data_IF_959878997147
#
_entry.id   IF_959878997147
#
_cell.length_a   1.000
_cell.length_b   1.000
_cell.length_c   1.000
_cell.angle_alpha   90.00
_cell.angle_beta   90.00
_cell.angle_gamma   90.00
#
_symmetry.space_group_name_H-M   'P 1'
#
loop_
_entity.id
_entity.type
_entity.pdbx_description
1 polymer ?
#
# COMPACT_ATOMS: atom_id res chain seq x y z
N UNK A 1 -8.90 12.12 -13.66
CA UNK A 1 -8.59 12.01 -12.08
C UNK A 1 -7.76 12.81 -11.69
N UNK A 2 -7.69 13.16 -10.56
CA UNK A 2 -6.39 13.66 -9.86
C UNK A 2 -5.08 12.65 -9.04
N UNK A 3 -4.20 12.78 -9.66
CA UNK A 3 -3.11 11.98 -8.87
C UNK A 3 -2.17 12.88 -8.01
N UNK A 4 -0.89 12.21 -7.25
CA UNK A 4 0.14 13.02 -7.18
C UNK A 4 1.21 12.66 -7.74
N UNK A 5 1.79 13.22 -8.98
CA UNK A 5 3.14 12.90 -9.36
C UNK A 5 4.84 12.96 -9.43
N UNK A 6 5.20 11.93 -9.14
CA UNK A 6 6.27 12.16 -8.85
C UNK A 6 7.12 11.68 -10.61
N UNK A 7 7.56 13.35 -10.71
CA UNK A 7 8.21 13.04 -12.12
C UNK A 7 10.09 12.60 -11.65
N UNK A 8 10.50 13.09 -11.25
CA UNK A 8 11.76 13.17 -10.55
C UNK A 8 11.91 12.88 -8.97
N UNK A 9 13.18 12.30 -8.52
CA UNK A 9 13.99 11.92 -7.33
C UNK A 9 13.96 13.27 -6.93
N UNK A 10 13.17 13.25 -5.10
CA UNK A 10 14.11 14.30 -4.17
C UNK A 10 12.87 14.17 -3.27
N UNK A 11 12.93 15.34 -2.67
CA UNK A 11 12.19 15.95 -1.42
C UNK A 11 10.63 16.37 -1.29
N UNK A 12 10.02 16.18 -0.87
CA UNK A 12 8.43 16.23 -0.59
C UNK A 12 7.89 17.64 -1.77
N UNK A 13 8.25 18.13 -1.89
CA UNK A 13 8.26 19.26 -3.02
C UNK A 13 8.20 18.69 -4.48
N UNK A 14 8.98 17.84 -4.42
CA UNK A 14 8.85 16.93 -5.89
C UNK A 14 7.68 16.79 -6.45
N UNK A 15 6.34 16.47 -5.57
CA UNK A 15 5.42 15.84 -5.17
C UNK A 15 4.06 16.89 -6.31
N UNK A 16 3.43 16.86 -7.64
CA UNK A 16 2.61 17.69 -8.07
C UNK A 16 1.52 17.02 -8.32
N UNK A 17 0.14 17.74 -7.66
CA UNK A 17 -0.88 17.03 -7.72
C UNK A 17 -1.46 17.27 -9.27
N UNK A 18 -1.29 16.40 -10.10
CA UNK A 18 -2.26 16.69 -11.33
C UNK A 18 -3.45 16.05 -12.00
N UNK A 19 -3.60 16.56 -12.98
CA UNK A 19 -4.93 15.61 -13.55
C UNK A 19 -4.19 14.74 -14.41
N UNK A 20 -4.60 12.77 -14.35
CA UNK A 20 -4.20 12.12 -15.26
C UNK A 20 -5.33 11.39 -15.81
N UNK A 21 -5.46 10.83 -16.68
CA UNK A 21 -6.21 9.66 -17.67
C UNK A 21 -7.00 8.86 -16.55
N UNK A 22 -8.35 8.73 -16.14
CA UNK A 22 -8.62 7.11 -15.57
C UNK A 22 -8.43 6.08 -15.83
N UNK A 23 -7.77 5.49 -15.33
CA UNK A 23 -7.67 3.95 -15.79
C UNK A 23 -8.71 3.09 -16.11
N UNK A 24 -8.75 2.33 -16.89
CA UNK A 24 -10.06 1.23 -17.31
C UNK A 24 -9.19 0.06 -16.98
N UNK A 25 -10.17 -0.78 -15.66
CA UNK A 25 -9.81 -2.11 -15.69
C UNK A 25 -9.54 -3.15 -17.03
N UNK A 26 -8.40 -4.19 -16.54
CA UNK A 26 -8.67 -5.15 -17.80
C UNK A 26 -9.24 -6.27 -17.67
N UNK A 27 -9.29 -7.14 -18.12
CA UNK A 27 -10.58 -8.39 -18.13
C UNK A 27 -10.25 -8.95 -16.97
N UNK A 28 -9.31 -9.26 -16.23
CA UNK A 28 -9.08 -9.45 -14.41
C UNK A 28 -8.96 -8.55 -13.64
N UNK A 29 -9.32 -7.24 -14.03
CA UNK A 29 -9.07 -6.16 -12.98
C UNK A 29 -10.43 -5.33 -12.46
N UNK A 30 -10.19 -5.17 -11.23
CA UNK A 30 -11.71 -4.58 -10.86
C UNK A 30 -10.66 -3.04 -10.46
N UNK A 31 -11.29 -1.89 -10.85
CA UNK A 31 -11.30 -0.71 -11.00
C UNK A 31 -11.93 0.22 -9.21
N UNK A 32 -10.86 0.29 -8.46
CA UNK A 32 -10.66 0.86 -7.03
C UNK A 32 -10.93 2.65 -6.97
N UNK A 33 -12.61 3.01 -6.28
CA UNK A 33 -12.19 4.10 -6.07
C UNK A 33 -11.86 4.81 -4.51
N UNK A 34 -10.56 5.04 -4.66
CA UNK A 34 -9.90 5.39 -3.44
C UNK A 34 -10.54 6.08 -2.78
N UNK A 35 -10.72 6.13 -1.06
CA UNK A 35 -11.15 7.03 -0.53
C UNK A 35 -10.70 6.96 0.45
N UNK A 36 -9.18 6.23 1.20
CA UNK A 36 -8.02 6.23 2.07
C UNK A 36 -7.09 5.97 1.77
N UNK A 37 -5.37 5.97 1.93
CA UNK A 37 -4.43 5.71 1.39
C UNK A 37 -3.42 6.15 2.52
N UNK A 38 -2.36 5.55 2.64
CA UNK A 38 -1.09 5.65 3.53
C UNK A 38 -0.03 6.73 2.81
N UNK A 39 0.46 7.03 3.45
CA UNK A 39 1.86 7.57 3.09
C UNK A 39 3.00 6.81 4.02
N UNK A 40 3.62 5.88 3.43
CA UNK A 40 4.75 5.20 4.07
C UNK A 40 6.05 5.18 3.80
N UNK A 41 7.29 4.33 4.26
CA UNK A 41 8.53 4.25 4.48
C UNK A 41 8.56 4.14 2.99
N UNK A 42 7.77 3.12 2.39
CA UNK A 42 8.46 2.56 1.47
C UNK A 42 8.04 3.58 0.38
N UNK A 43 7.24 4.00 0.18
CA UNK A 43 6.77 5.39 -0.45
C UNK A 43 7.85 6.49 -0.48
N UNK A 44 8.57 7.27 0.36
CA UNK A 44 9.14 7.50 1.28
C UNK A 44 10.37 7.47 0.07
N UNK A 45 11.44 6.10 0.32
CA UNK A 45 12.41 5.98 -0.47
C UNK A 45 12.14 5.46 -1.59
N UNK A 46 10.95 5.01 -2.48
CA UNK A 46 10.94 5.23 -4.04
C UNK A 46 11.24 6.58 -4.22
N UNK A 47 10.61 7.52 -3.71
CA UNK A 47 10.86 9.17 -3.91
C UNK A 47 11.89 9.54 -3.59
N UNK A 48 12.96 9.39 -2.77
CA UNK A 48 13.88 9.44 -2.90
C UNK A 48 14.85 8.82 -2.26
N UNK A 49 15.15 7.82 -3.56
CA UNK A 49 16.11 6.38 -3.02
C UNK A 49 17.40 6.87 -2.58
N UNK A 50 17.90 6.88 -1.17
CA UNK A 50 18.84 6.93 -0.46
C UNK A 50 19.81 5.66 -0.23
N UNK A 51 19.16 4.79 -0.62
CA UNK A 51 20.04 2.98 -0.59
C UNK A 51 20.62 2.59 -1.94
N UNK A 52 21.81 3.41 -2.56
CA UNK A 52 22.50 3.16 -3.14
C UNK A 52 21.73 3.04 -4.59
N UNK A 53 22.82 2.87 -5.60
CA UNK A 53 22.64 2.67 -6.99
C UNK A 53 21.75 1.38 -7.31
N UNK A 54 22.05 0.52 -6.86
CA UNK A 54 21.15 -0.67 -6.77
C UNK A 54 19.48 -0.51 -6.79
N UNK A 55 19.04 0.30 -6.38
CA UNK A 55 17.90 0.87 -6.31
C UNK A 55 17.16 1.69 -7.48
N UNK A 56 18.38 2.90 -7.73
CA UNK A 56 17.88 3.19 -8.60
C UNK A 56 17.96 2.83 -9.98
N UNK A 57 18.35 1.66 -9.87
CA UNK A 57 18.74 0.72 -11.37
C UNK A 57 17.26 -0.17 -11.60
N UNK A 58 16.89 -0.41 -10.72
CA UNK A 58 15.46 -1.20 -10.63
C UNK A 58 14.49 0.08 -10.38
N UNK A 59 14.50 1.26 -9.79
CA UNK A 59 13.41 2.69 -10.00
C UNK A 59 13.18 3.32 -10.93
N UNK A 60 14.41 3.48 -11.81
CA UNK A 60 14.94 3.82 -12.76
C UNK A 60 16.09 4.65 -12.69
N UNK A 61 16.86 4.99 -13.51
CA UNK A 61 18.36 5.10 -13.07
C UNK A 61 18.41 6.72 -13.58
N UNK A 62 17.43 7.94 -14.31
CA UNK A 62 17.42 9.06 -13.88
C UNK A 62 15.85 9.63 -13.78
N UNK A 63 14.80 8.92 -13.84
CA UNK A 63 13.32 9.24 -13.55
C UNK A 63 12.76 8.21 -12.80
N UNK A 64 12.12 8.26 -12.02
CA UNK A 64 10.92 7.46 -11.11
C UNK A 64 10.16 6.71 -12.56
N UNK A 65 10.57 5.18 -12.73
CA UNK A 65 9.68 4.53 -13.64
C UNK A 65 8.16 4.54 -13.55
N UNK A 66 7.80 4.59 -12.24
CA UNK A 66 6.44 4.61 -11.66
C UNK A 66 5.92 6.38 -11.11
N UNK A 67 5.51 7.05 -11.30
CA UNK A 67 5.13 8.09 -11.38
C UNK A 67 4.54 8.76 -10.29
N UNK A 68 3.36 7.63 -9.84
CA UNK A 68 2.51 7.98 -8.93
C UNK A 68 3.13 6.56 -7.95
N UNK A 69 3.14 7.02 -7.03
CA UNK A 69 3.61 6.51 -5.45
C UNK A 69 1.70 5.74 -4.65
N UNK A 70 2.20 5.27 -3.51
CA UNK A 70 1.45 4.84 -2.78
C UNK A 70 0.92 2.92 -3.06
N UNK A 71 1.55 2.35 -2.05
CA UNK A 71 1.10 0.77 -1.84
C UNK A 71 -0.07 0.57 -1.29
N UNK A 72 -0.76 1.05 -0.12
CA UNK A 72 -1.58 1.00 0.77
C UNK A 72 -2.87 1.65 -0.13
N UNK A 73 -4.35 1.18 -0.13
CA UNK A 73 -5.21 1.47 -0.40
C UNK A 73 -6.54 0.99 0.12
N UNK A 74 -7.57 1.62 0.89
CA UNK A 74 -9.15 1.64 0.98
C UNK A 74 -9.94 2.26 -0.02
N UNK A 75 -10.74 1.67 -0.48
CA UNK A 75 -12.18 2.45 -1.19
C UNK A 75 -13.55 1.24 -1.94
N UNK A 76 -13.53 1.72 -2.81
CA UNK A 76 -15.15 1.08 -3.33
C UNK A 76 -14.91 0.89 -4.84
N UNK A 77 -15.29 -0.49 -5.32
CA UNK A 77 -14.93 -1.02 -6.35
C UNK A 77 -15.90 -0.70 -7.72
N UNK A 78 -16.07 0.54 -8.66
CA UNK A 78 -16.00 1.09 -9.20
C UNK A 78 -16.90 0.33 -10.80
N UNK A 79 -15.58 -0.03 -11.36
CA UNK A 79 -16.35 -1.22 -11.96
C UNK A 79 -15.39 -2.16 -11.64
N UNK A 80 -15.40 -3.56 -13.20
CA UNK A 80 -14.74 -4.78 -12.75
C UNK A 80 -14.27 -5.52 -14.42
N UNK A 81 -13.66 -6.24 -14.64
CA UNK A 81 -13.21 -6.64 -15.65
C UNK A 81 -14.09 -7.86 -16.05
N UNK A 82 -14.09 -8.16 -17.04
CA UNK A 82 -15.12 -9.27 -17.77
C UNK A 82 -14.55 -10.55 -16.49
N UNK A 83 -13.58 -10.48 -16.77
CA UNK A 83 -13.32 -12.23 -15.94
C UNK A 83 -12.99 -12.42 -14.66
N UNK A 84 -13.61 -10.78 -13.86
CA UNK A 84 -13.62 -11.05 -12.31
C UNK A 84 -14.97 -11.45 -12.03
N UNK A 85 -14.40 -12.84 -11.07
CA UNK A 85 -15.72 -13.37 -9.96
C UNK A 85 -15.78 -13.43 -9.41
N UNK A 86 -15.17 -13.08 -8.35
CA UNK A 86 -14.76 -12.66 -6.63
C UNK A 86 -15.36 -11.22 -6.04
N UNK A 87 -15.27 -10.10 -6.85
CA UNK A 87 -15.97 -9.28 -6.37
C UNK A 87 -17.07 -8.76 -7.59
N UNK A 88 -17.57 -7.68 -6.87
CA UNK A 88 -18.85 -6.69 -7.59
C UNK A 88 -18.57 -5.71 -7.30
N UNK A 89 -19.47 -4.57 -8.35
CA UNK A 89 -19.55 -3.45 -8.11
C UNK A 89 -19.96 -2.62 -7.04
N UNK A 90 -19.69 -2.25 -6.16
CA UNK A 90 -20.02 -1.24 -4.74
C UNK A 90 -19.46 -1.79 -3.90
N UNK A 91 -18.66 -3.10 -3.76
CA UNK A 91 -17.59 -3.73 -2.54
C UNK A 91 -16.39 -2.76 -1.95
N UNK A 92 -17.02 -2.54 -0.35
CA UNK A 92 -15.97 -2.54 -0.11
C UNK A 92 -14.37 -3.05 0.23
N UNK A 93 -13.41 -2.59 -0.38
CA UNK A 93 -12.21 -3.30 -0.27
C UNK A 93 -10.88 -2.34 0.18
N UNK A 94 -9.71 -3.06 0.44
CA UNK A 94 -8.59 -2.60 1.26
C UNK A 94 -7.44 -3.92 0.50
N UNK A 95 -5.89 -3.40 0.52
CA UNK A 95 -5.11 -3.89 0.21
C UNK A 95 -3.71 -3.07 -0.09
N UNK A 96 -3.04 -4.00 -0.61
CA UNK A 96 -1.97 -3.80 -1.04
C UNK A 96 -1.68 -3.57 -2.51
N UNK A 97 -0.98 -2.86 -2.99
CA UNK A 97 -0.43 -2.79 -4.43
C UNK A 97 1.10 -2.42 -4.67
N UNK A 98 1.73 -3.29 -4.06
CA UNK A 98 3.69 -2.70 -3.56
C UNK A 98 3.61 -3.42 -4.72
N UNK A 99 3.69 -3.61 -6.15
CA UNK A 99 4.51 -4.50 -7.48
C UNK A 99 4.38 -3.57 -8.05
N UNK A 100 3.08 -2.71 -8.16
CA UNK A 100 2.26 -1.51 -9.01
C UNK A 100 2.31 -0.16 -8.47
N UNK A 101 2.28 0.18 -7.39
CA UNK A 101 1.89 1.29 -7.22
C UNK A 101 0.69 2.08 -7.46
N UNK A 102 0.89 3.41 -6.96
CA UNK A 102 -0.22 3.99 -8.09
C UNK A 102 -1.31 4.13 -7.01
N UNK A 103 -1.68 3.91 -5.77
CA UNK A 103 -2.71 4.40 -4.82
C UNK A 103 -2.78 5.70 -4.16
N UNK A 104 -1.67 6.77 -4.97
CA UNK A 104 -1.42 8.29 -4.34
C UNK A 104 -2.42 9.20 -5.48
N UNK A 105 -3.50 8.32 -5.46
CA UNK A 105 -4.33 8.83 -7.11
C UNK A 105 -5.83 8.50 -6.52
N UNK A 106 -6.91 9.37 -7.12
CA UNK A 106 -8.70 9.16 -6.71
C UNK A 106 -9.01 7.67 -7.66
N UNK A 107 -8.12 7.16 -8.17
CA UNK A 107 -8.38 5.27 -9.10
C UNK A 107 -7.24 4.60 -9.05
N UNK A 108 -7.32 3.33 -8.80
CA UNK A 108 -6.21 2.51 -9.14
C UNK A 108 -7.52 0.95 -10.20
N UNK A 109 -6.42 0.34 -10.52
CA UNK A 109 -6.59 -0.90 -11.03
C UNK A 109 -6.11 -2.51 -10.77
N UNK A 110 -7.06 -2.95 -9.72
CA UNK A 110 -5.69 -4.29 -9.03
C UNK A 110 -6.51 -5.13 -9.50
N UNK A 111 -5.41 -6.40 -9.87
CA UNK A 111 -5.80 -7.63 -10.46
C UNK A 111 -6.61 -7.90 -9.29
N UNK A 112 -7.60 -8.73 -9.39
CA UNK A 112 -8.80 -10.00 -8.95
C UNK A 112 -7.75 -10.81 -8.01
N UNK A 113 -6.63 -11.23 -8.32
CA UNK A 113 -5.54 -12.23 -7.18
C UNK A 113 -4.53 -11.40 -7.18
N UNK A 114 -4.74 -10.44 -6.80
CA UNK A 114 -3.87 -9.26 -6.03
C UNK A 114 -3.98 -9.23 -4.63
N UNK A 115 -3.02 -8.60 -3.55
CA UNK A 115 -3.48 -8.25 -2.73
C UNK A 115 -4.67 -7.60 -2.01
N UNK A 116 -5.98 -7.61 -2.25
CA UNK A 116 -6.92 -7.14 -2.35
C UNK A 116 -8.18 -7.85 -1.95
N UNK A 117 -9.00 -7.36 -0.44
CA UNK A 117 -9.82 -8.19 -0.03
C UNK A 117 -10.89 -7.25 0.35
N UNK A 118 -11.95 -7.89 1.01
CA UNK A 118 -13.95 -7.38 1.30
C UNK A 118 -12.68 -6.17 2.62
N UNK A 119 -13.27 -4.64 2.61
CA UNK A 119 -12.96 -4.37 4.36
C UNK A 119 -14.43 -4.89 5.02
N UNK A 120 -13.83 -5.00 6.59
CA UNK A 120 -14.65 -5.73 7.28
C UNK A 120 -15.69 -4.33 7.59
N UNK A 121 -16.89 -4.48 8.05
CA UNK A 121 -18.02 -3.11 8.21
C UNK A 121 -17.52 -2.47 9.27
N UNK A 122 -17.29 -2.92 10.28
CA UNK A 122 -16.93 -1.86 11.49
C UNK A 122 -15.60 -0.87 10.91
N UNK A 123 -14.86 -0.98 10.68
CA UNK A 123 -13.59 -0.71 9.90
C UNK A 123 -14.11 0.86 9.12
N UNK A 124 -13.36 1.55 9.38
CA UNK A 124 -13.27 3.20 8.48
C UNK A 124 -12.25 2.52 7.20
N UNK A 125 -12.31 4.10 6.07
CA UNK A 125 -11.40 3.43 5.04
C UNK A 125 -9.82 3.60 5.56
N UNK A 126 -9.71 4.86 6.37
CA UNK A 126 -8.80 5.09 6.63
C UNK A 126 -8.05 3.97 7.64
N UNK A 127 -8.91 3.48 8.92
CA UNK A 127 -8.00 2.47 9.21
C UNK A 127 -7.78 0.88 8.51
N UNK A 128 -8.93 0.65 7.63
CA UNK A 128 -8.92 -0.29 6.27
C UNK A 128 -7.02 0.11 5.86
N UNK A 129 -7.10 0.94 5.16
CA UNK A 129 -5.96 1.39 4.54
C UNK A 129 -4.37 1.14 5.63
N UNK A 130 -4.44 1.99 6.54
CA UNK A 130 -3.72 2.16 7.57
C UNK A 130 -3.11 0.60 7.82
N UNK A 131 -4.13 -0.32 8.24
CA UNK A 131 -3.25 -2.21 9.05
C UNK A 131 -2.60 -3.02 7.82
N UNK A 132 -2.50 -2.14 6.55
CA UNK A 132 -2.47 -3.04 5.44
C UNK A 132 -1.00 -3.77 5.62
N UNK A 133 0.20 -2.91 5.44
CA UNK A 133 1.68 -3.29 5.09
C UNK A 133 2.42 -3.51 6.84
N UNK A 134 1.59 -3.05 8.57
CA UNK A 134 1.67 -3.16 9.72
C UNK A 134 0.83 -4.42 10.03
N UNK A 135 0.14 -4.92 9.85
CA UNK A 135 -0.54 -5.86 9.93
C UNK A 135 0.04 -7.21 8.99
N UNK A 136 0.63 -6.73 7.80
CA UNK A 136 1.14 -7.86 7.13
C UNK A 136 2.86 -8.21 8.10
N UNK A 137 3.50 -7.07 7.72
CA UNK A 137 4.65 -7.26 8.84
C UNK A 137 4.75 -7.91 10.48
N UNK A 138 3.54 -7.34 10.86
CA UNK A 138 3.74 -8.26 12.32
C UNK A 138 2.78 -9.30 12.46
N UNK A 139 2.62 -10.14 11.04
CA UNK A 139 1.76 -11.45 11.03
C UNK A 139 2.93 -12.63 10.28
N UNK A 140 3.86 -11.59 9.57
CA UNK A 140 5.45 -12.34 9.32
C UNK A 140 6.44 -12.76 10.30
N UNK A 141 6.58 -11.78 10.96
CA UNK A 141 7.13 -11.94 12.23
C UNK A 141 6.70 -12.94 13.26
N UNK A 142 5.19 -12.97 13.86
CA UNK A 142 4.50 -14.13 15.00
C UNK A 142 4.63 -15.30 13.89
N UNK A 143 4.51 -14.99 12.84
CA UNK A 143 4.94 -16.37 12.14
C UNK A 143 5.99 -16.98 12.45
N UNK A 144 7.02 -16.55 12.03
CA UNK A 144 8.61 -16.99 12.45
C UNK A 144 9.07 -17.20 13.81
N UNK A 145 8.17 -16.31 14.80
CA UNK A 145 8.30 -16.38 16.28
C UNK A 145 8.00 -17.58 17.08
N UNK A 146 8.78 -18.79 17.47
CA UNK A 146 8.62 -20.06 18.13
C UNK A 146 8.04 -19.30 19.59
N UNK A 147 6.87 -18.67 19.78
CA UNK A 147 6.76 -18.14 21.34
C UNK A 147 6.79 -19.36 22.34
N UNK A 148 7.13 -20.47 22.21
CA UNK A 148 7.10 -21.91 23.40
C UNK A 148 8.72 -21.39 23.66
N UNK A 149 9.76 -21.13 22.79
CA UNK A 149 10.98 -21.29 22.53
C UNK A 149 11.73 -19.77 23.38
N UNK A 150 11.17 -18.94 23.56
CA UNK A 150 11.43 -17.27 23.58
C UNK A 150 11.18 -16.68 25.02
N UNK A 151 10.69 -17.80 25.67
CA UNK A 151 10.72 -17.45 27.89
C UNK A 151 11.87 -16.85 28.06
N UNK A 152 12.54 -16.90 27.49
CA UNK A 152 14.10 -15.92 27.60
C UNK A 152 14.39 -14.98 27.29
N UNK A 153 14.44 -13.45 27.71
CA UNK A 153 14.18 -12.41 27.60
C UNK A 153 13.44 -11.18 27.18
N UNK A 154 12.74 -10.74 27.68
CA UNK A 154 11.59 -9.67 27.08
C UNK A 154 12.51 -8.58 26.78
N UNK A 155 13.98 -7.90 27.67
CA UNK A 155 14.22 -6.91 27.09
C UNK A 155 15.18 -6.76 25.90
N UNK A 156 15.74 -7.79 25.22
CA UNK A 156 15.97 -8.35 23.90
C UNK A 156 15.62 -7.44 22.30
N UNK A 157 14.56 -6.96 22.55
CA UNK A 157 13.71 -6.14 21.87
C UNK A 157 13.62 -4.59 21.04
N UNK A 158 14.74 -4.07 22.36
CA UNK A 158 14.96 -2.57 22.11
C UNK A 158 15.98 -1.88 21.16
N UNK A 159 16.47 -2.98 20.01
CA UNK A 159 17.18 -2.55 18.99
C UNK A 159 16.85 -3.19 17.72
N UNK A 160 16.24 -2.29 17.02
CA UNK A 160 15.67 -2.21 15.54
C UNK A 160 14.42 -2.85 15.12
N UNK A 161 13.10 -2.43 15.76
CA UNK A 161 11.99 -2.98 15.25
C UNK A 161 10.79 -2.01 15.59
N UNK A 162 10.04 -1.71 14.89
CA UNK A 162 8.49 -0.37 15.57
C UNK A 162 8.39 -1.11 16.20
N UNK A 163 7.71 -0.03 17.59
CA UNK A 163 7.28 -0.04 18.69
C UNK A 163 5.65 -0.16 18.18
N UNK A 164 5.01 -1.39 17.87
CA UNK A 164 3.44 -1.56 18.68
C UNK A 164 3.23 -1.40 20.24
N UNK A 165 3.00 -0.17 20.26
CA UNK A 165 2.56 0.03 21.67
C UNK A 165 1.00 -1.02 21.71
N UNK A 166 0.42 -1.28 22.06
CA UNK A 166 -0.50 -2.24 22.23
C UNK A 166 -1.13 -1.20 23.64
N UNK A 167 -1.94 -0.52 22.92
CA UNK A 167 -2.75 0.24 23.87
C UNK A 167 -3.48 -0.71 24.95
N UNK A 168 -3.20 -0.68 26.58
CA UNK A 168 -3.61 -1.90 27.49
C UNK A 168 -5.43 -0.69 27.47
N UNK A 169 -6.18 -1.77 26.83
CA UNK A 169 -7.50 -1.86 26.90
C UNK A 169 -7.82 -1.35 28.72
N UNK A 170 -8.32 -0.30 29.06
CA UNK A 170 -8.95 0.29 30.77
C UNK A 170 -10.64 0.32 30.14
#
# INVERSE_FOLDING_TARGET
MKASINTKYGPPEVLQLKEVEKPAPKDNEVLVKIHATTVNRTDCGFRKPEYGFIVRFFSGLFRPKKNILGSEFAGEIEAIGKDVKTFQRGDQVFGLNTGNFGTHAEYVCIPEKGSITIKPTPMSYEEAAAVCDGLMLAMTYIRKINFQKSKKNPDQWSHGVYWFRLCPTG
#
